data_IF_450453933820
#
_entry.id   IF_450453933820
#
_cell.length_a   1.000
_cell.length_b   1.000
_cell.length_c   1.000
_cell.angle_alpha   90.00
_cell.angle_beta   90.00
_cell.angle_gamma   90.00
#
_symmetry.space_group_name_H-M   'P 1'
#
loop_
_entity.id
_entity.type
_entity.pdbx_description
1 polymer ?
#
# COMPACT_ATOMS: atom_id res chain seq x y z
N UNK A 1 -20.48 -27.91 -4.50
CA UNK A 1 -19.00 -27.66 -4.46
C UNK A 1 -18.30 -26.48 -5.90
N UNK A 2 -19.66 -26.52 -6.30
CA UNK A 2 -18.98 -25.46 -7.81
C UNK A 2 -19.95 -23.94 -7.42
N UNK A 3 -20.83 -24.18 -6.45
CA UNK A 3 -21.76 -22.81 -6.05
C UNK A 3 -20.98 -21.98 -4.51
N UNK A 4 -20.02 -22.53 -4.18
CA UNK A 4 -19.22 -21.47 -2.58
C UNK A 4 -18.44 -20.88 -2.82
N UNK A 5 -18.63 -19.62 -2.64
CA UNK A 5 -17.73 -18.81 -2.51
C UNK A 5 -16.50 -18.83 -1.90
N UNK A 6 -15.38 -18.87 -2.66
CA UNK A 6 -14.00 -19.22 -2.04
C UNK A 6 -13.59 -18.24 -0.73
N UNK A 7 -12.79 -18.94 0.06
CA UNK A 7 -12.39 -18.45 1.37
C UNK A 7 -11.27 -17.28 1.05
N UNK A 8 -11.98 -16.19 1.92
CA UNK A 8 -11.44 -15.02 1.62
C UNK A 8 -10.12 -14.97 2.36
N UNK A 9 -8.70 -14.89 1.94
CA UNK A 9 -7.83 -14.27 2.26
C UNK A 9 -7.29 -13.16 2.43
N UNK A 10 -6.97 -12.55 3.66
CA UNK A 10 -7.11 -11.21 4.23
C UNK A 10 -5.10 -11.31 4.20
N UNK A 11 -4.79 -12.20 4.50
CA UNK A 11 -3.59 -12.29 4.31
C UNK A 11 -2.60 -12.01 3.63
N UNK A 12 -2.82 -12.46 2.50
CA UNK A 12 -2.62 -12.10 1.12
C UNK A 12 -2.73 -10.48 0.30
N UNK A 13 -4.02 -9.94 0.96
CA UNK A 13 -4.53 -8.51 0.55
C UNK A 13 -3.80 -7.93 1.26
N UNK A 14 -3.60 -8.33 2.20
CA UNK A 14 -2.85 -6.75 3.42
C UNK A 14 -1.28 -6.84 3.24
N UNK A 15 -0.85 -8.28 2.57
CA UNK A 15 0.53 -8.15 1.81
C UNK A 15 0.70 -7.33 0.44
N UNK A 16 -0.25 -7.38 -0.05
CA UNK A 16 0.02 -6.92 -1.73
C UNK A 16 -0.47 -5.43 -1.19
N UNK A 17 -0.99 -5.29 -0.33
CA UNK A 17 -1.48 -3.27 0.04
C UNK A 17 0.16 -3.06 0.67
N UNK A 18 0.34 -3.55 1.50
CA UNK A 18 1.75 -3.28 2.14
C UNK A 18 2.80 -3.01 1.40
N UNK A 19 3.02 -4.00 0.28
CA UNK A 19 4.01 -3.75 -0.73
C UNK A 19 3.75 -2.13 -1.61
N UNK A 20 2.76 -2.45 -2.17
CA UNK A 20 2.19 -1.75 -3.13
C UNK A 20 2.59 0.08 -2.80
N UNK A 21 2.04 0.19 -1.12
CA UNK A 21 2.27 1.29 -0.37
C UNK A 21 3.78 1.51 -0.44
N UNK A 22 4.54 0.69 0.06
CA UNK A 22 5.95 0.65 0.31
C UNK A 22 6.70 0.92 -1.03
N UNK A 23 6.29 0.41 -2.32
CA UNK A 23 7.17 0.83 -3.30
C UNK A 23 6.43 2.35 -3.78
N UNK A 24 5.12 2.57 -3.86
CA UNK A 24 4.47 3.97 -4.16
C UNK A 24 5.33 5.43 -3.29
N UNK A 25 5.62 4.62 -2.07
CA UNK A 25 5.89 5.84 -1.21
C UNK A 25 8.01 6.26 -1.54
N UNK A 26 8.60 4.84 -1.69
CA UNK A 26 9.94 5.24 -2.00
C UNK A 26 9.94 5.96 -3.98
N UNK A 27 8.94 5.46 -4.52
CA UNK A 27 9.12 6.13 -5.86
C UNK A 27 8.54 7.56 -6.16
N UNK A 28 7.87 8.09 -4.83
CA UNK A 28 7.32 9.42 -4.74
C UNK A 28 7.77 10.60 -4.93
N UNK A 29 9.42 9.93 -4.20
CA UNK A 29 9.98 11.22 -3.76
C UNK A 29 11.00 11.98 -5.47
N UNK A 30 10.81 10.90 -6.50
CA UNK A 30 11.19 11.42 -7.72
C UNK A 30 10.23 11.50 -8.89
N UNK A 31 8.49 11.44 -8.38
CA UNK A 31 7.58 10.87 -9.42
C UNK A 31 6.32 11.61 -8.56
N UNK A 32 6.18 12.65 -7.99
CA UNK A 32 4.89 13.04 -7.28
C UNK A 32 3.90 12.83 -8.34
N UNK A 33 3.36 12.42 -9.13
CA UNK A 33 2.33 11.96 -9.75
C UNK A 33 2.12 10.10 -9.16
N UNK A 34 2.82 9.54 -8.77
CA UNK A 34 2.76 7.97 -8.37
C UNK A 34 1.68 8.09 -7.08
N UNK A 35 1.56 9.37 -6.37
CA UNK A 35 0.49 9.65 -4.95
C UNK A 35 -0.64 9.22 -5.70
N UNK A 36 -0.95 10.33 -6.33
CA UNK A 36 -2.27 10.30 -6.86
C UNK A 36 -3.15 8.60 -7.64
N UNK A 37 -1.58 7.60 -8.59
CA UNK A 37 -2.14 6.74 -8.85
C UNK A 37 -2.52 5.57 -7.56
N UNK A 38 -1.69 5.92 -6.52
CA UNK A 38 -1.35 5.11 -5.33
C UNK A 38 -2.40 5.54 -4.25
N UNK A 39 -3.12 6.69 -4.04
CA UNK A 39 -4.76 6.97 -4.15
C UNK A 39 -5.54 6.45 -4.59
N UNK A 40 -6.01 6.53 -5.86
CA UNK A 40 -6.62 5.90 -7.09
C UNK A 40 -6.59 4.39 -6.55
N UNK A 41 -5.41 3.42 -6.35
CA UNK A 41 -5.62 1.95 -6.05
C UNK A 41 -6.09 1.82 -4.95
N UNK A 42 -5.99 2.53 -3.79
CA UNK A 42 -6.26 2.64 -2.13
C UNK A 42 -7.90 2.76 -2.39
N UNK A 43 -8.22 3.61 -3.23
CA UNK A 43 -9.68 3.74 -3.44
C UNK A 43 -10.46 2.55 -4.36
N UNK A 44 -10.28 2.16 -5.30
CA UNK A 44 -10.77 1.00 -5.80
C UNK A 44 -10.47 -0.14 -5.14
N UNK A 45 -9.24 -0.46 -4.52
CA UNK A 45 -9.35 -1.79 -3.30
C UNK A 45 -10.26 -1.39 -2.51
N UNK A 46 -9.93 -0.75 -1.73
CA UNK A 46 -11.32 -0.36 -0.67
C UNK A 46 -12.74 -0.76 -0.79
N UNK A 47 -13.38 -0.37 -2.08
CA UNK A 47 -14.72 -0.68 -2.61
C UNK A 47 -14.55 -1.99 -3.44
N UNK A 48 -13.49 -2.28 -3.82
CA UNK A 48 -13.73 -3.99 -4.04
C UNK A 48 -13.66 -4.83 -3.20
N UNK A 49 -13.04 -4.85 -2.19
CA UNK A 49 -13.10 -5.06 -0.79
C UNK A 49 -14.60 -5.71 0.02
N UNK A 50 -14.79 -4.29 -0.26
CA UNK A 50 -15.99 -3.94 0.41
C UNK A 50 -17.28 -5.05 -0.17
N UNK A 51 -17.17 -4.50 -1.69
CA UNK A 51 -17.77 -5.99 -2.48
C UNK A 51 -17.66 -6.96 -2.39
N UNK A 52 -16.62 -7.90 -2.06
CA UNK A 52 -16.52 -9.14 -2.56
C UNK A 52 -16.81 -9.35 -0.72
N UNK A 53 -16.45 -8.48 0.51
CA UNK A 53 -16.94 -8.87 1.58
C UNK A 53 -18.25 -8.93 1.60
N UNK A 54 -19.44 -8.24 0.76
CA UNK A 54 -20.45 -8.47 1.49
C UNK A 54 -21.13 -9.25 0.34
N UNK A 55 -21.10 -9.37 -1.31
CA UNK A 55 -21.61 -10.24 -2.16
C UNK A 55 -20.46 -11.18 -2.62
N UNK A 56 -19.51 -11.28 -2.23
CA UNK A 56 -18.45 -12.71 -2.84
C UNK A 56 -17.87 -13.50 -2.10
N UNK A 57 -17.93 -13.27 -0.50
CA UNK A 57 -16.95 -14.69 0.48
C UNK A 57 -18.42 -15.55 0.97
N UNK A 58 -17.80 -16.51 1.37
CA UNK A 58 -17.79 -17.45 2.66
C UNK A 58 -18.13 -16.28 3.48
N UNK A 59 -19.03 -16.84 4.68
CA UNK A 59 -19.22 -16.52 5.88
C UNK A 59 -17.81 -16.41 6.48
N UNK A 60 -17.43 -14.93 6.75
CA UNK A 60 -16.22 -14.84 7.21
C UNK A 60 -16.07 -15.23 8.28
N UNK A 61 -14.47 -16.22 8.63
CA UNK A 61 -13.99 -16.18 10.19
C UNK A 61 -13.77 -15.08 10.89
N UNK A 62 -13.77 -14.94 11.87
CA UNK A 62 -14.17 -14.13 12.82
C UNK A 62 -12.78 -12.88 12.27
N UNK A 63 -12.69 -11.98 11.75
CA UNK A 63 -10.97 -11.33 11.46
C UNK A 63 -10.71 -10.16 12.84
N UNK A 64 -10.17 -11.09 12.84
CA UNK A 64 -9.43 -9.94 14.15
C UNK A 64 -8.95 -8.66 13.99
N UNK A 65 -8.71 -7.62 14.81
CA UNK A 65 -8.19 -6.42 14.40
C UNK A 65 -7.45 -6.20 14.65
N UNK A 66 -6.00 -7.64 14.23
CA UNK A 66 -5.05 -7.55 14.59
C UNK A 66 -4.07 -7.75 13.68
N UNK A 67 -4.44 -8.17 12.33
CA UNK A 67 -3.54 -7.81 10.99
C UNK A 67 -3.63 -6.39 10.62
N UNK A 68 -4.15 -5.60 10.24
CA UNK A 68 -5.14 -3.91 10.37
C UNK A 68 -3.60 -3.32 11.34
N UNK A 69 -4.06 -3.66 12.62
CA UNK A 69 -2.80 -2.97 13.77
C UNK A 69 -1.31 -3.14 13.44
N UNK A 70 -0.88 -5.06 12.75
CA UNK A 70 0.52 -5.07 11.94
C UNK A 70 0.66 -3.95 10.94
N UNK A 71 -0.14 -3.74 10.25
CA UNK A 71 -0.18 -3.01 9.09
C UNK A 71 0.01 -1.68 8.96
N UNK A 72 -0.56 -1.34 10.14
CA UNK A 72 -0.90 0.22 10.09
C UNK A 72 0.86 0.73 11.06
N UNK A 73 1.35 -0.53 12.15
CA UNK A 73 2.76 -0.22 12.75
C UNK A 73 3.57 -0.56 11.56
N UNK A 74 3.16 -0.92 10.55
CA UNK A 74 4.63 -1.26 9.29
C UNK A 74 4.42 0.08 8.55
N UNK A 75 3.54 1.05 7.85
CA UNK A 75 3.70 1.71 7.78
C UNK A 75 4.51 2.88 8.24
N UNK A 76 4.79 2.87 9.50
CA UNK A 76 5.70 4.07 9.86
C UNK A 76 7.30 3.77 9.48
N UNK A 77 7.65 2.28 9.53
CA UNK A 77 8.66 2.02 8.72
C UNK A 77 8.99 2.63 7.28
N UNK A 78 7.87 2.35 6.54
CA UNK A 78 8.39 3.07 4.81
C UNK A 78 8.43 4.53 4.92
N UNK A 79 7.71 5.25 5.84
CA UNK A 79 7.81 6.62 6.22
C UNK A 79 9.79 7.14 6.29
N UNK A 80 10.20 6.16 6.92
CA UNK A 80 11.56 6.11 7.31
C UNK A 80 12.24 6.21 6.10
N UNK A 81 11.95 5.45 5.27
CA UNK A 81 12.85 4.68 4.18
C UNK A 81 12.36 5.69 2.63
N UNK A 82 11.27 6.68 2.69
CA UNK A 82 10.83 7.26 2.10
C UNK A 82 11.78 8.52 1.87
N UNK A 83 11.73 8.83 3.44
CA UNK A 83 13.11 10.16 3.61
C UNK A 83 14.64 10.09 3.23
N UNK A 84 14.91 8.90 3.63
CA UNK A 84 16.29 7.94 3.22
C UNK A 84 16.27 8.71 1.59
N UNK A 85 15.28 7.95 0.97
CA UNK A 85 15.79 7.63 -0.73
C UNK A 85 14.84 9.42 -1.56
N UNK A 86 14.28 9.95 -0.30
CA UNK A 86 14.47 11.51 -0.81
C UNK A 86 15.62 12.10 -0.76
N UNK A 87 16.39 12.69 0.17
CA UNK A 87 17.82 12.48 0.68
C UNK A 87 19.02 12.38 -0.52
N UNK A 88 18.66 10.75 -0.81
CA UNK A 88 19.56 10.62 -2.12
C UNK A 88 19.04 11.18 -3.60
N UNK A 89 17.47 11.34 -3.73
CA UNK A 89 16.63 11.80 -5.12
C UNK A 89 17.61 13.49 -5.08
N UNK A 90 17.03 14.30 -4.12
CA UNK A 90 17.49 15.64 -3.94
C UNK A 90 18.92 16.04 -3.82
N UNK A 91 20.17 14.91 -3.19
CA UNK A 91 21.53 15.15 -3.12
C UNK A 91 22.38 15.15 -4.78
N UNK A 92 21.71 14.70 -5.64
CA UNK A 92 22.00 15.18 -7.03
C UNK A 92 22.20 16.38 -7.43
N UNK A 93 23.80 16.67 -8.04
CA UNK A 93 24.24 17.50 -8.48
C UNK A 93 23.07 18.26 -9.25
N UNK A 94 22.29 17.36 -10.33
CA UNK A 94 21.20 17.52 -11.61
C UNK A 94 20.05 18.34 -11.39
N UNK A 95 19.74 18.50 -9.80
CA UNK A 95 18.37 19.52 -9.01
C UNK A 95 19.27 20.80 -8.82
N UNK A 96 20.33 20.51 -8.27
CA UNK A 96 20.84 21.97 -7.77
C UNK A 96 22.38 21.95 -7.98
N UNK A 97 22.57 22.51 -9.16
CA UNK A 97 23.56 22.54 -9.69
C UNK A 97 24.67 24.03 -8.63
N UNK A 98 25.33 23.33 -7.72
CA UNK A 98 25.96 24.29 -6.66
C UNK A 98 27.78 24.48 -7.70
N UNK A 99 27.48 25.52 -8.12
CA UNK A 99 28.54 26.55 -9.19
C UNK A 99 29.66 26.50 -7.71
N UNK A 100 30.59 25.90 -7.48
CA UNK A 100 31.88 26.08 -6.30
C UNK A 100 33.31 25.39 -7.11
#
# INVERSE_FOLDING_TARGET
>A
ELYTNPPFDISSRYAQLLTTVFCTLVYSSGLPLLTVFAAAYMFVTYWSDKLVLLWGSQRPPAYTAKMPKEASSAMLYAVGLHCAVAILMYSQPCTFPSSA
#
